data_IF_828391253759
#
_entry.id   IF_828391253759
#
_cell.length_a   1.000
_cell.length_b   1.000
_cell.length_c   1.000
_cell.angle_alpha   90.00
_cell.angle_beta   90.00
_cell.angle_gamma   90.00
#
_symmetry.space_group_name_H-M   'P 1'
#
loop_
_entity.id
_entity.type
_entity.pdbx_description
1 polymer ?
#
# COMPACT_ATOMS: atom_id res chain seq x y z
N UNK A 1 -36.01 -3.74 0.71
CA UNK A 1 -34.94 -3.31 -0.04
C UNK A 1 -34.39 -4.35 -0.54
N UNK A 2 -34.27 -3.94 -2.33
CA UNK A 2 -33.82 -4.94 -2.90
C UNK A 2 -32.32 -4.46 -3.38
N UNK A 3 -30.93 -5.42 -2.89
CA UNK A 3 -29.64 -4.92 -3.15
C UNK A 3 -28.91 -5.95 -3.86
N UNK A 4 -28.08 -5.29 -5.10
CA UNK A 4 -27.99 -6.21 -6.03
C UNK A 4 -26.19 -6.43 -5.20
N UNK A 5 -24.99 -7.11 -5.40
CA UNK A 5 -24.08 -7.23 -4.92
C UNK A 5 -22.98 -7.04 -6.34
N UNK A 6 -22.59 -5.99 -6.57
CA UNK A 6 -21.52 -5.74 -7.64
C UNK A 6 -20.39 -5.89 -7.84
N UNK A 7 -19.17 -7.07 -7.60
CA UNK A 7 -17.71 -6.26 -7.56
C UNK A 7 -17.63 -5.43 -8.95
N UNK A 8 -16.80 -4.42 -8.22
CA UNK A 8 -16.09 -3.36 -9.13
C UNK A 8 -14.77 -3.37 -8.89
N UNK A 9 -13.67 -3.08 -9.95
CA UNK A 9 -12.51 -2.66 -10.25
C UNK A 9 -11.83 -1.50 -9.73
N UNK A 10 -11.03 -0.99 -9.32
CA UNK A 10 -10.51 0.37 -9.60
C UNK A 10 -8.79 0.45 -10.26
N UNK A 11 -8.71 1.48 -11.24
CA UNK A 11 -7.41 1.58 -11.56
C UNK A 11 -6.51 2.36 -10.42
N UNK A 12 -4.98 2.61 -10.84
CA UNK A 12 -4.37 3.01 -9.87
C UNK A 12 -4.39 4.63 -9.89
N UNK A 13 -5.76 5.44 -10.61
CA UNK A 13 -5.70 6.51 -10.56
C UNK A 13 -7.22 6.76 -9.39
N UNK A 14 -7.95 5.47 -9.02
CA UNK A 14 -8.77 5.06 -7.96
C UNK A 14 -10.00 5.23 -9.26
N UNK A 15 -10.36 5.30 -10.26
CA UNK A 15 -11.42 5.27 -11.44
C UNK A 15 -11.84 3.98 -11.57
N UNK A 16 -13.17 4.00 -11.54
CA UNK A 16 -13.93 2.03 -12.02
C UNK A 16 -12.86 2.09 -13.26
N UNK A 17 -12.85 0.94 -13.55
CA UNK A 17 -12.17 0.32 -14.90
C UNK A 17 -13.41 0.08 -15.64
N UNK A 18 -14.30 -0.03 -15.42
CA UNK A 18 -15.82 -0.57 -16.05
C UNK A 18 -16.90 -0.05 -15.39
N UNK A 19 -18.01 0.65 -16.17
CA UNK A 19 -19.15 1.12 -15.61
C UNK A 19 -20.36 -0.22 -15.58
N UNK A 20 -20.61 -0.61 -14.71
CA UNK A 20 -22.10 -1.82 -15.33
C UNK A 20 -23.14 -0.50 -15.91
N UNK A 21 -23.93 -1.46 -16.70
CA UNK A 21 -25.09 -0.94 -17.88
C UNK A 21 -26.41 -0.99 -16.83
N UNK A 22 -26.78 0.31 -16.53
CA UNK A 22 -28.18 0.47 -15.35
C UNK A 22 -29.36 0.55 -16.38
N UNK A 23 -30.56 0.24 -15.56
CA UNK A 23 -32.06 0.17 -15.80
C UNK A 23 -31.71 2.38 -16.38
N UNK A 24 -32.48 2.16 -17.35
CA UNK A 24 -33.06 3.87 -18.00
C UNK A 24 -33.88 4.36 -16.80
N UNK A 25 -33.54 5.09 -16.80
CA UNK A 25 -35.01 5.97 -16.24
C UNK A 25 -34.94 6.19 -14.68
N UNK A 26 -34.10 5.36 -14.38
CA UNK A 26 -34.22 4.51 -12.57
C UNK A 26 -33.01 5.68 -11.76
N UNK A 27 -33.78 5.67 -10.41
CA UNK A 27 -32.90 6.40 -9.40
C UNK A 27 -32.56 5.45 -8.39
N UNK A 28 -31.08 5.23 -8.27
CA UNK A 28 -30.11 4.48 -7.04
C UNK A 28 -29.28 5.03 -6.28
N UNK A 29 -29.56 4.43 -5.06
CA UNK A 29 -28.54 4.71 -3.66
C UNK A 29 -27.64 3.80 -3.48
N UNK A 30 -26.69 4.45 -4.51
CA UNK A 30 -25.11 2.88 -4.04
C UNK A 30 -24.11 3.41 -2.57
N UNK A 31 -23.61 1.79 -2.23
CA UNK A 31 -22.94 1.86 -0.87
C UNK A 31 -21.34 1.17 -1.65
N UNK A 32 -20.39 1.80 -1.23
CA UNK A 32 -18.80 1.18 -1.66
C UNK A 32 -18.63 0.70 -0.58
N UNK A 33 -18.30 -0.28 -0.89
CA UNK A 33 -17.57 -1.31 0.10
C UNK A 33 -15.89 -1.41 -0.14
N UNK A 34 -15.00 -0.99 -0.07
CA UNK A 34 -13.56 -1.57 0.10
C UNK A 34 -13.44 -2.99 0.40
N UNK A 35 -13.13 -3.76 -0.25
CA UNK A 35 -13.17 -5.24 0.00
C UNK A 35 -11.84 -5.49 0.29
N UNK A 36 -10.72 -5.45 -0.22
CA UNK A 36 -9.27 -5.56 0.00
C UNK A 36 -8.49 -4.44 -0.25
N UNK A 37 -7.43 -3.47 0.47
CA UNK A 37 -6.30 -2.71 0.13
C UNK A 37 -5.32 -3.71 -0.71
N UNK A 38 -5.18 -3.43 -2.10
CA UNK A 38 -4.59 -4.18 -2.50
C UNK A 38 -2.64 -3.33 -3.06
N UNK A 39 -2.85 -2.96 -1.89
CA UNK A 39 -0.99 -1.88 -0.58
C UNK A 39 -0.39 -3.14 -0.68
N UNK A 40 -0.04 -3.75 -1.66
CA UNK A 40 0.87 -4.81 -1.27
C UNK A 40 2.20 -4.30 -0.59
N UNK A 41 2.44 -3.53 0.30
CA UNK A 41 3.87 -2.78 0.66
C UNK A 41 4.77 -4.12 -0.12
N UNK A 42 5.25 -3.71 -0.92
CA UNK A 42 6.38 -4.16 -1.14
C UNK A 42 7.49 -3.63 -0.37
N UNK A 43 7.86 -5.21 0.24
CA UNK A 43 9.09 -5.30 2.07
C UNK A 43 9.94 -4.66 0.72
N UNK A 44 10.78 -3.70 0.92
CA UNK A 44 12.24 -3.40 0.21
C UNK A 44 13.06 -4.40 0.58
N UNK A 45 13.57 -5.61 -0.36
CA UNK A 45 14.54 -6.29 -0.03
C UNK A 45 15.82 -6.30 -0.92
N UNK A 46 16.78 -6.23 0.15
CA UNK A 46 18.25 -5.98 -0.68
C UNK A 46 18.47 -6.43 -1.66
N UNK A 47 19.64 -5.80 -2.99
CA UNK A 47 19.80 -6.81 -3.89
C UNK A 47 19.92 -7.76 -3.77
N UNK A 48 19.54 -9.11 -4.74
CA UNK A 48 20.13 -10.35 -4.77
C UNK A 48 21.29 -10.68 -4.20
N UNK A 49 22.67 -10.18 -4.63
CA UNK A 49 24.12 -10.51 -4.39
C UNK A 49 24.13 -10.00 -2.94
N UNK A 50 23.40 -9.03 -1.79
CA UNK A 50 23.66 -9.02 -0.86
C UNK A 50 22.24 -9.83 0.54
N UNK A 51 21.41 -10.30 -0.59
CA UNK A 51 20.13 -10.78 0.33
C UNK A 51 20.87 -12.25 1.62
N UNK A 52 20.79 -12.31 2.43
CA UNK A 52 21.03 -13.35 3.19
C UNK A 52 22.79 -13.11 3.54
N UNK A 53 23.51 -12.27 2.92
CA UNK A 53 24.76 -12.30 3.43
C UNK A 53 24.89 -11.34 4.44
N UNK A 54 24.25 -10.50 4.62
CA UNK A 54 24.85 -9.17 5.29
C UNK A 54 23.57 -9.34 6.62
N UNK A 55 24.02 -9.19 8.33
CA UNK A 55 22.94 -8.96 9.49
C UNK A 55 22.75 -7.34 9.25
N UNK A 56 21.69 -7.38 9.23
CA UNK A 56 21.12 -5.47 10.19
C UNK A 56 21.32 -5.36 10.88
N UNK A 57 22.15 -4.78 11.53
CA UNK A 57 22.34 -4.88 12.92
C UNK A 57 21.59 -3.54 13.87
N UNK A 58 20.91 -2.72 13.07
CA UNK A 58 19.40 -1.96 13.19
C UNK A 58 19.21 -0.98 12.58
N UNK A 59 18.71 0.54 13.08
CA UNK A 59 18.41 1.53 12.40
C UNK A 59 19.54 2.61 12.17
N UNK A 60 20.11 3.09 10.94
CA UNK A 60 21.20 3.53 10.77
C UNK A 60 21.02 5.16 10.99
N UNK A 61 20.04 5.79 11.10
CA UNK A 61 19.50 7.07 11.47
C UNK A 61 19.88 7.34 13.54
N UNK A 62 19.91 6.51 13.89
CA UNK A 62 20.49 6.50 15.45
C UNK A 62 21.60 6.25 15.44
N UNK A 63 22.69 7.20 15.54
CA UNK A 63 23.53 7.53 15.65
C UNK A 63 23.78 8.07 17.38
N UNK A 64 24.72 7.57 18.24
CA UNK A 64 25.32 8.17 19.52
C UNK A 64 25.70 9.80 19.62
N UNK A 65 24.91 10.30 20.37
CA UNK A 65 25.14 12.33 20.50
C UNK A 65 26.44 12.54 20.23
N UNK A 66 26.28 13.72 19.30
CA UNK A 66 28.09 14.30 19.04
C UNK A 66 28.76 14.66 19.76
N UNK A 67 28.33 14.82 21.46
CA UNK A 67 28.94 14.85 22.37
C UNK A 67 30.12 13.14 22.84
N UNK A 68 29.52 12.36 22.59
CA UNK A 68 30.05 11.10 22.59
C UNK A 68 30.97 10.46 21.78
N UNK A 69 31.06 11.49 20.86
CA UNK A 69 31.66 11.13 19.75
C UNK A 69 33.86 11.17 20.44
N UNK A 70 34.37 10.23 20.32
CA UNK A 70 35.66 10.22 20.76
C UNK A 70 36.63 11.16 19.44
N UNK A 71 37.03 12.15 19.65
CA UNK A 71 38.17 12.76 18.57
C UNK A 71 39.10 12.88 19.06
N UNK A 72 39.65 11.71 20.28
CA UNK A 72 41.24 11.75 20.40
C UNK A 72 41.79 10.87 19.08
N UNK A 73 43.10 11.47 18.89
CA UNK A 73 44.08 11.15 17.79
C UNK A 73 45.36 10.62 18.49
#
# INVERSE_FOLDING_TARGET
MYAERLILETDRSGNLKYLPKLPANKQFETIFLVLKDVTKRVKRTPHPDIAGKVKIMGDIFDSVPSSDWDFSL
#
